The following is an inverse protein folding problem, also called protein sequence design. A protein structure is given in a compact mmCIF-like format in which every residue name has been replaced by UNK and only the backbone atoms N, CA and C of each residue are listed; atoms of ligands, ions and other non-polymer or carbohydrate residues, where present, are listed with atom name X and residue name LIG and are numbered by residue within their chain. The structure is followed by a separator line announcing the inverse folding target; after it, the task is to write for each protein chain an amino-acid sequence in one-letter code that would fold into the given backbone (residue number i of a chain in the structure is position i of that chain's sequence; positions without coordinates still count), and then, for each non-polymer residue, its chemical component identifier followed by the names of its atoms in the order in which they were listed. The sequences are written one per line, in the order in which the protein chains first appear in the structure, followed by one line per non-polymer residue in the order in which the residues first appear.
data_IF_673309569562
#
_entry.id   IF_673309569562
#
_cell.length_a   1.000
_cell.length_b   1.000
_cell.length_c   1.000
_cell.angle_alpha   90.00
_cell.angle_beta   90.00
_cell.angle_gamma   90.00
#
_symmetry.space_group_name_H-M   'P 1'
#
loop_
_entity.id
_entity.type
_entity.pdbx_description
1 polymer ?
#
# COMPACT_ATOMS: atom_id res chain seq x y z
N UNK A 1 3.06 11.28 -9.33
CA UNK A 1 3.76 10.48 -8.09
C UNK A 1 5.42 11.29 -8.39
N UNK A 2 5.53 11.72 -6.87
CA UNK A 2 6.49 13.12 -6.20
C UNK A 2 7.75 11.73 -5.96
N UNK A 3 8.70 12.29 -6.02
CA UNK A 3 10.20 11.68 -5.35
C UNK A 3 11.23 12.42 -4.34
N UNK A 4 11.71 11.85 -2.89
CA UNK A 4 12.21 12.50 -2.63
C UNK A 4 13.95 11.91 -2.66
N UNK A 5 14.74 13.23 -2.67
CA UNK A 5 16.06 13.37 -2.53
C UNK A 5 16.39 13.59 -0.99
N UNK A 6 18.13 12.68 -1.27
CA UNK A 6 18.75 12.85 0.01
C UNK A 6 19.06 14.30 -0.04
N UNK A 7 19.26 14.88 1.23
CA UNK A 7 19.53 16.78 1.55
C UNK A 7 20.46 16.23 2.48
N UNK A 8 21.37 15.41 2.83
CA UNK A 8 22.22 15.22 3.71
C UNK A 8 22.68 15.45 4.81
N UNK A 9 22.72 16.45 5.38
CA UNK A 9 23.20 17.08 6.89
C UNK A 9 21.82 17.26 7.36
N UNK A 10 20.62 17.82 6.07
CA UNK A 10 19.73 18.16 7.10
C UNK A 10 18.57 17.16 6.58
N UNK A 11 18.83 15.83 6.33
CA UNK A 11 17.85 14.41 6.58
C UNK A 11 16.85 14.49 7.72
N UNK A 12 17.71 14.34 8.93
CA UNK A 12 17.46 14.16 9.97
C UNK A 12 16.39 14.72 10.46
N UNK A 13 16.48 16.27 10.52
CA UNK A 13 14.48 16.80 10.66
C UNK A 13 13.57 16.79 9.55
N UNK A 14 13.83 15.91 8.77
CA UNK A 14 12.61 15.53 8.15
C UNK A 14 12.32 14.11 8.28
N UNK A 15 13.20 13.52 8.94
CA UNK A 15 12.16 12.32 9.37
C UNK A 15 11.17 12.36 9.57
N UNK A 16 10.18 11.15 9.82
CA UNK A 16 8.61 10.97 10.11
C UNK A 16 8.41 11.34 11.54
N UNK A 17 9.13 10.53 12.12
CA UNK A 17 9.22 10.59 13.52
C UNK A 17 9.02 12.99 13.97
N UNK A 18 10.32 12.99 13.77
CA UNK A 18 10.28 14.44 13.57
C UNK A 18 8.94 15.65 13.09
N UNK A 19 8.42 15.01 12.08
CA UNK A 19 7.41 15.10 11.17
C UNK A 19 6.13 15.11 12.18
N UNK A 20 6.22 14.84 13.14
CA UNK A 20 5.24 13.82 13.97
C UNK A 20 3.97 13.04 12.73
N UNK A 21 4.49 12.60 12.35
CA UNK A 21 4.20 11.44 10.85
C UNK A 21 4.59 9.76 12.07
N UNK A 22 3.64 9.55 12.73
CA UNK A 22 3.62 8.20 13.16
C UNK A 22 2.87 6.93 12.45
N UNK A 23 2.60 6.79 11.13
CA UNK A 23 2.61 5.99 10.15
C UNK A 23 3.79 5.58 10.14
N UNK A 24 3.30 4.57 9.31
CA UNK A 24 5.01 3.45 8.21
C UNK A 24 5.15 4.57 7.30
N UNK A 25 6.11 5.10 7.27
CA UNK A 25 6.45 5.90 6.52
C UNK A 25 6.77 5.54 5.09
N UNK A 26 6.85 6.16 4.12
CA UNK A 26 7.57 5.61 2.70
C UNK A 26 9.19 5.59 2.81
N UNK A 27 9.41 4.32 2.00
CA UNK A 27 10.99 4.24 1.76
C UNK A 27 11.48 5.79 1.42
N UNK A 28 12.95 6.08 1.92
CA UNK A 28 13.63 6.92 2.07
C UNK A 28 13.74 7.33 0.89
N UNK A 29 14.52 8.91 0.87
CA UNK A 29 14.83 9.40 -0.65
C UNK A 29 15.63 8.65 -1.27
N UNK A 30 15.94 8.57 -2.27
CA UNK A 30 17.51 7.98 -2.56
C UNK A 30 18.08 9.23 -3.49
N UNK A 31 19.64 8.78 -3.13
CA UNK A 31 20.99 9.88 -3.68
C UNK A 31 20.84 9.62 -5.06
N UNK A 32 20.48 11.29 -5.61
CA UNK A 32 20.37 11.34 -6.98
C UNK A 32 22.27 10.75 -7.65
N UNK A 33 21.78 10.09 -8.80
CA UNK A 33 23.28 9.57 -9.44
C UNK A 33 23.31 10.77 -10.28
N UNK A 34 24.64 11.11 -10.79
CA UNK A 34 25.12 12.25 -11.95
C UNK A 34 24.52 11.45 -13.19
N UNK A 35 24.21 12.14 -14.04
CA UNK A 35 23.71 11.73 -15.24
C UNK A 35 24.41 12.49 -16.38
N UNK A 36 25.24 11.88 -17.47
CA UNK A 36 25.61 12.69 -18.46
C UNK A 36 25.09 12.61 -19.74
N UNK A 37 24.68 13.86 -20.72
CA UNK A 37 24.38 13.81 -21.87
C UNK A 37 23.11 14.96 -21.31
N UNK A 38 22.08 15.24 -22.48
CA UNK A 38 21.49 15.80 -23.13
C UNK A 38 19.40 15.40 -22.24
N UNK A 39 18.55 16.27 -22.24
CA UNK A 39 17.62 15.81 -22.19
C UNK A 39 16.65 15.97 -23.30
N UNK A 40 16.06 14.10 -23.89
CA UNK A 40 15.24 14.47 -24.57
C UNK A 40 13.36 14.65 -24.80
N UNK A 41 13.12 15.34 -25.89
CA UNK A 41 11.57 15.51 -25.53
C UNK A 41 10.77 14.73 -25.25
N UNK A 42 9.98 13.97 -24.79
CA UNK A 42 9.21 12.33 -24.77
C UNK A 42 7.72 12.56 -24.70
N UNK A 43 7.20 14.08 -25.21
CA UNK A 43 5.71 14.28 -25.21
C UNK A 43 5.48 15.69 -26.17
N UNK A 44 4.67 15.60 -26.58
CA UNK A 44 3.86 16.98 -27.37
C UNK A 44 3.20 18.00 -26.51
N UNK A 45 3.19 18.62 -27.95
CA UNK A 45 2.12 20.14 -27.01
C UNK A 45 1.02 20.45 -26.58
N UNK A 46 0.29 19.06 -26.56
CA UNK A 46 -1.02 18.83 -25.66
C UNK A 46 -0.39 17.87 -24.52
N UNK A 47 0.89 17.55 -23.88
CA UNK A 47 0.98 16.63 -22.58
C UNK A 47 0.66 15.42 -22.91
N UNK A 48 0.47 14.33 -24.21
CA UNK A 48 0.74 13.37 -24.53
C UNK A 48 1.99 12.67 -25.29
N UNK A 49 2.32 11.77 -24.20
CA UNK A 49 3.77 10.80 -24.97
C UNK A 49 3.50 10.15 -26.39
N UNK A 50 4.66 10.53 -26.71
CA UNK A 50 5.27 10.61 -28.94
C UNK A 50 4.89 8.91 -28.37
N UNK A 51 4.21 8.43 -30.17
CA UNK A 51 4.20 6.96 -29.84
C UNK A 51 5.20 6.21 -29.63
N UNK A 52 6.62 6.33 -30.13
CA UNK A 52 7.35 5.63 -30.14
C UNK A 52 7.95 5.58 -27.70
N UNK A 53 7.39 5.99 -27.52
CA UNK A 53 7.92 6.40 -25.98
C UNK A 53 7.33 4.88 -25.39
N UNK A 54 8.33 4.32 -24.93
CA UNK A 54 7.25 2.75 -24.00
C UNK A 54 6.96 3.70 -23.09
N UNK A 55 5.57 2.72 -23.04
CA UNK A 55 4.48 3.03 -21.84
C UNK A 55 4.36 2.04 -21.55
N UNK A 56 3.57 2.00 -19.68
CA UNK A 56 3.00 1.17 -19.27
C UNK A 56 1.78 0.84 -19.47
N UNK A 57 1.73 -0.53 -20.01
CA UNK A 57 0.04 -0.72 -20.01
C UNK A 57 -1.02 -0.77 -18.99
N UNK A 58 -0.40 -1.10 -17.73
CA UNK A 58 -0.89 -0.39 -16.64
C UNK A 58 -1.40 0.96 -16.56
N UNK A 59 -2.47 1.10 -15.33
CA UNK A 59 -2.98 2.11 -15.24
C UNK A 59 -2.32 3.14 -14.48
N UNK A 60 -2.93 4.03 -14.80
CA UNK A 60 -1.01 5.41 -14.24
C UNK A 60 -1.92 5.84 -13.04
N UNK A 61 -3.21 4.82 -12.32
CA UNK A 61 -3.71 5.08 -10.76
C UNK A 61 -3.30 3.97 -10.09
N UNK A 62 -2.20 3.12 -11.11
CA UNK A 62 -2.17 1.72 -10.32
C UNK A 62 -3.52 0.66 -10.18
N UNK A 63 -3.51 0.12 -9.15
CA UNK A 63 -4.55 -0.86 -8.49
C UNK A 63 -5.66 -0.10 -7.88
N UNK A 64 -5.68 0.97 -8.33
CA UNK A 64 -6.39 1.59 -7.26
C UNK A 64 -7.99 1.89 -8.09
N UNK A 65 -9.23 0.95 -7.02
CA UNK A 65 -10.26 0.99 -8.05
C UNK A 65 -11.48 1.63 -7.57
N UNK A 66 -12.24 2.37 -8.00
CA UNK A 66 -13.07 3.86 -7.91
C UNK A 66 -14.01 3.12 -6.86
N UNK A 67 -14.80 3.62 -6.49
CA UNK A 67 -16.07 3.35 -5.65
C UNK A 67 -17.12 2.50 -6.59
N UNK A 68 -17.28 2.76 -8.14
CA UNK A 68 -18.27 2.13 -8.79
C UNK A 68 -17.37 1.69 -9.57
N UNK A 69 -15.95 1.17 -9.43
CA UNK A 69 -15.03 -0.36 -10.11
C UNK A 69 -14.90 -1.18 -8.86
N UNK A 70 -15.91 -1.27 -8.03
CA UNK A 70 -15.92 -1.90 -6.96
C UNK A 70 -16.66 -2.93 -7.36
N UNK A 71 -16.25 -4.33 -7.16
CA UNK A 71 -17.01 -5.89 -7.05
C UNK A 71 -18.37 -5.46 -6.65
N UNK A 72 -19.31 -5.76 -6.89
CA UNK A 72 -20.97 -6.17 -6.63
C UNK A 72 -21.16 -6.79 -5.56
N UNK A 73 -20.13 -7.35 -5.26
CA UNK A 73 -20.03 -8.11 -3.61
C UNK A 73 -18.75 -7.86 -3.47
N UNK A 74 -18.32 -7.20 -1.82
CA UNK A 74 -16.84 -7.45 -1.36
C UNK A 74 -16.50 -8.66 -0.82
N UNK A 75 -15.71 -9.62 -1.40
CA UNK A 75 -15.60 -10.61 -0.43
C UNK A 75 -15.10 -10.66 1.01
N UNK A 76 -15.64 -11.62 1.86
CA UNK A 76 -15.64 -11.22 3.04
C UNK A 76 -14.10 -11.19 3.29
N UNK A 77 -13.48 -10.90 4.34
CA UNK A 77 -12.30 -10.29 4.68
C UNK A 77 -11.66 -11.59 5.62
N UNK A 78 -10.51 -11.96 4.93
CA UNK A 78 -9.48 -13.21 5.17
C UNK A 78 -8.56 -12.87 6.23
N UNK A 79 -9.15 -14.07 7.19
CA UNK A 79 -8.18 -13.72 8.25
C UNK A 79 -6.46 -14.91 8.24
N UNK A 80 -5.73 -14.41 8.11
CA UNK A 80 -4.34 -15.32 8.65
C UNK A 80 -4.31 -15.27 10.16
N UNK A 81 -4.04 -16.11 10.51
CA UNK A 81 -3.66 -16.74 11.67
C UNK A 81 -2.15 -16.69 11.70
N UNK A 82 -1.44 -15.44 12.00
CA UNK A 82 -0.33 -15.21 11.97
C UNK A 82 0.18 -14.81 13.16
N UNK A 83 -0.40 -15.55 14.30
CA UNK A 83 -0.04 -15.22 15.51
C UNK A 83 1.06 -16.25 16.02
N UNK A 84 2.30 -15.71 16.27
CA UNK A 84 3.37 -16.66 16.70
C UNK A 84 3.07 -17.84 17.52
N UNK A 85 2.21 -17.61 18.27
CA UNK A 85 2.22 -18.94 19.55
C UNK A 85 0.62 -19.01 19.25
N UNK A 86 0.21 -20.54 19.90
CA UNK A 86 -1.33 -21.22 19.47
C UNK A 86 -1.65 -20.46 20.72
N UNK A 87 -1.55 -19.88 21.67
CA UNK A 87 -2.45 -19.30 22.86
C UNK A 87 -3.01 -17.83 22.47
N UNK A 88 -2.28 -17.20 21.48
CA UNK A 88 -2.46 -15.61 20.91
C UNK A 88 -3.88 -15.93 19.76
N UNK A 89 -3.93 -17.39 18.62
CA UNK A 89 -4.53 -17.93 18.07
C UNK A 89 -6.10 -18.37 18.99
N UNK A 90 -5.99 -18.82 20.05
CA UNK A 90 -6.95 -19.57 20.39
C UNK A 90 -7.81 -17.85 21.26
N UNK A 91 -7.09 -16.97 21.66
CA UNK A 91 -7.26 -15.92 22.03
C UNK A 91 -8.29 -14.99 21.19
N UNK A 92 -7.86 -14.62 19.84
CA UNK A 92 -7.68 -14.24 18.90
C UNK A 92 -9.27 -14.64 18.12
N UNK A 93 -9.41 -16.20 17.96
CA UNK A 93 -10.85 -16.87 17.83
C UNK A 93 -12.01 -16.38 18.75
N UNK A 94 -11.56 -16.70 20.31
CA UNK A 94 -12.32 -16.38 20.97
C UNK A 94 -13.25 -14.75 20.99
N UNK A 95 -12.21 -13.64 20.74
CA UNK A 95 -12.46 -12.49 20.46
C UNK A 95 -13.67 -12.35 19.55
N UNK A 96 -13.04 -12.64 18.55
CA UNK A 96 -13.64 -12.82 16.94
C UNK A 96 -15.47 -13.18 17.10
N UNK A 97 -15.08 -14.24 17.56
CA UNK A 97 -16.67 -15.30 18.32
C UNK A 97 -18.08 -14.09 19.19
N UNK A 98 -17.03 -13.89 19.91
CA UNK A 98 -17.60 -13.31 21.31
C UNK A 98 -18.42 -11.45 20.36
N UNK A 99 -17.45 -11.50 19.34
CA UNK A 99 -18.35 -10.05 19.08
C UNK A 99 -19.59 -9.89 18.14
N UNK A 100 -20.41 -9.92 18.63
CA UNK A 100 -21.93 -9.62 17.66
C UNK A 100 -21.91 -8.35 16.66
N UNK A 101 -20.92 -7.14 17.02
CA UNK A 101 -21.14 -6.17 15.67
C UNK A 101 -20.08 -6.82 14.78
N UNK A 102 -19.28 -7.76 15.07
CA UNK A 102 -18.15 -7.92 14.00
C UNK A 102 -18.80 -9.06 13.16
N UNK A 103 -20.22 -9.86 13.63
CA UNK A 103 -20.71 -11.04 12.95
C UNK A 103 -21.68 -10.53 12.03
N UNK A 104 -22.41 -9.83 12.69
CA UNK A 104 -23.98 -9.31 12.22
C UNK A 104 -23.43 -8.04 11.73
N UNK A 105 -22.60 -7.51 10.40
CA UNK A 105 -22.18 -6.74 10.26
C UNK A 105 -22.79 -7.08 8.44
N UNK A 106 -23.20 -6.69 7.22
CA UNK A 106 -23.64 -6.72 5.83
C UNK A 106 -22.44 -7.80 5.30
N UNK A 107 -21.41 -7.00 5.78
CA UNK A 107 -20.01 -7.68 5.62
C UNK A 107 -19.08 -8.46 6.23
N UNK A 108 -19.86 -8.76 7.18
CA UNK A 108 -19.34 -9.66 8.76
C UNK A 108 -18.09 -10.40 8.48
N UNK A 109 -17.01 -10.25 9.15
CA UNK A 109 -16.07 -11.38 9.54
C UNK A 109 -16.36 -12.92 9.79
N UNK A 110 -16.30 -13.46 8.79
CA UNK A 110 -16.49 -14.54 8.06
C UNK A 110 -14.89 -14.84 8.34
N UNK A 111 -14.62 -15.14 9.20
CA UNK A 111 -12.89 -15.65 9.08
C UNK A 111 -12.83 -16.73 8.77
N UNK A 112 -12.31 -17.17 7.21
CA UNK A 112 -11.81 -18.66 6.61
C UNK A 112 -9.82 -18.65 7.39
N UNK A 113 -10.16 -19.40 8.60
CA UNK A 113 -9.21 -19.92 9.16
C UNK A 113 -7.99 -20.61 8.58
N UNK A 114 -7.47 -20.06 7.58
CA UNK A 114 -6.10 -20.70 6.73
C UNK A 114 -4.74 -20.41 7.49
N UNK A 115 -3.92 -21.53 7.49
CA UNK A 115 -2.49 -21.63 8.38
C UNK A 115 -2.61 -22.35 9.04
N UNK A 116 -1.44 -22.85 9.20
CA UNK A 116 -0.73 -24.49 10.12
C UNK A 116 -0.16 -23.67 11.75
N UNK A 117 -1.25 -24.15 12.61
CA UNK A 117 -0.65 -23.84 13.99
C UNK A 117 1.08 -24.39 14.11
N UNK A 118 1.94 -23.35 13.88
CA UNK A 118 3.02 -23.84 15.08
C UNK A 118 3.34 -24.92 15.77
#
# INVERSE_FOLDING_TARGET
MAARYGAGQYEDAFSAARLQNWEVPQPGGQRPTPRDGSTQILVNDRGHLLPSVPRSQASPWGSFLGTWDMPPRIPPAKLNLTARSAHAAARLTACLRASAALTGACNGLRAEVTGKLP
#
